data_IF_275446391700
#
_entry.id   IF_275446391700
#
_cell.length_a   1.000
_cell.length_b   1.000
_cell.length_c   1.000
_cell.angle_alpha   90.00
_cell.angle_beta   90.00
_cell.angle_gamma   90.00
#
_symmetry.space_group_name_H-M   'P 1'
#
loop_
_entity.id
_entity.type
_entity.pdbx_description
1 polymer ?
#
# COMPACT_ATOMS: atom_id res chain seq x y z
N UNK A 1 -9.22 -14.60 35.38
CA UNK A 1 -7.83 -14.96 35.31
C UNK A 1 -7.85 -15.47 33.60
N UNK A 2 -7.64 -14.23 33.18
CA UNK A 2 -7.68 -13.73 31.61
C UNK A 2 -6.02 -14.10 30.88
N UNK A 3 -6.59 -15.28 30.09
CA UNK A 3 -5.43 -15.49 29.32
C UNK A 3 -5.16 -14.65 28.90
N UNK A 4 -4.01 -13.43 28.36
CA UNK A 4 -3.32 -12.81 28.22
C UNK A 4 -2.71 -13.71 26.71
N UNK A 5 -3.34 -14.15 26.06
CA UNK A 5 -2.36 -14.45 24.69
C UNK A 5 -2.26 -13.91 23.75
N UNK A 6 -0.36 -13.83 23.33
CA UNK A 6 0.31 -12.52 22.76
C UNK A 6 -0.46 -12.43 20.99
N UNK A 7 -0.19 -11.17 20.73
CA UNK A 7 -1.12 -10.77 19.74
C UNK A 7 -0.79 -11.67 18.36
N UNK A 8 -1.48 -12.49 17.72
CA UNK A 8 -0.83 -12.47 16.44
C UNK A 8 0.26 -11.73 15.31
N UNK A 9 1.31 -12.42 14.37
CA UNK A 9 2.04 -11.18 14.16
C UNK A 9 1.22 -10.39 12.79
N UNK A 10 0.43 -11.19 12.33
CA UNK A 10 -0.36 -10.67 11.42
C UNK A 10 -1.30 -9.49 12.27
N UNK A 11 -1.94 -9.51 13.35
CA UNK A 11 -2.50 -8.69 14.02
C UNK A 11 -1.76 -7.38 14.30
N UNK A 12 -0.36 -7.55 14.58
CA UNK A 12 0.65 -6.92 15.00
C UNK A 12 0.96 -6.01 13.87
N UNK A 13 1.41 -6.67 12.51
CA UNK A 13 1.38 -6.17 11.35
C UNK A 13 0.12 -4.97 10.65
N UNK A 14 -0.73 -5.19 10.80
CA UNK A 14 -1.86 -4.82 10.32
C UNK A 14 -2.06 -3.22 11.22
N UNK A 15 -2.24 -3.24 13.11
CA UNK A 15 -1.93 -2.51 13.61
C UNK A 15 -0.59 -1.61 13.50
N UNK A 16 0.40 -1.92 12.52
CA UNK A 16 1.84 -0.87 12.67
C UNK A 16 1.20 -0.48 11.00
N UNK A 17 0.68 -1.00 10.59
CA UNK A 17 0.12 -0.53 9.27
C UNK A 17 -0.87 0.93 8.97
N UNK A 18 -1.73 0.45 9.80
CA UNK A 18 -2.46 1.23 10.20
C UNK A 18 -2.26 2.99 10.83
N UNK A 19 -0.91 2.55 12.04
CA UNK A 19 -0.79 3.38 12.67
C UNK A 19 0.54 4.34 11.33
N UNK A 20 1.01 3.86 10.94
CA UNK A 20 1.71 4.23 9.55
C UNK A 20 0.95 4.77 8.70
N UNK A 21 -0.14 4.63 8.01
CA UNK A 21 -1.10 5.24 7.46
C UNK A 21 -1.54 6.45 7.96
N UNK A 22 -1.94 6.64 9.37
CA UNK A 22 -2.30 7.47 10.37
C UNK A 22 -1.47 8.46 10.67
N UNK A 23 0.10 8.21 10.54
CA UNK A 23 1.09 9.45 10.77
C UNK A 23 1.84 10.26 9.45
N UNK A 24 1.56 9.42 8.28
CA UNK A 24 1.98 10.15 7.72
C UNK A 24 0.86 10.65 6.83
N UNK A 25 -0.69 10.71 7.36
CA UNK A 25 -1.69 11.64 6.96
C UNK A 25 -2.01 12.52 7.81
N UNK A 26 -1.45 12.25 9.15
CA UNK A 26 -1.00 13.78 10.10
C UNK A 26 0.22 14.85 9.85
N UNK A 27 0.70 13.99 8.79
CA UNK A 27 2.06 15.03 8.20
C UNK A 27 1.78 15.53 7.23
N UNK A 28 0.89 14.88 6.53
CA UNK A 28 0.44 15.25 5.19
C UNK A 28 -0.97 16.65 5.46
N UNK A 29 -1.50 16.40 6.92
CA UNK A 29 -2.07 17.86 6.97
C UNK A 29 -1.51 18.84 7.55
N UNK A 30 -0.62 18.39 8.44
CA UNK A 30 0.61 19.20 8.97
C UNK A 30 1.35 20.27 7.97
N UNK A 31 1.66 19.60 6.45
CA UNK A 31 2.44 20.12 5.34
C UNK A 31 1.25 21.60 4.54
N UNK A 32 0.00 20.60 4.16
CA UNK A 32 -1.00 21.61 3.88
C UNK A 32 -1.08 22.49 4.66
N UNK A 33 -1.19 22.60 6.10
CA UNK A 33 -1.40 23.92 6.31
C UNK A 33 0.07 24.72 6.08
N UNK A 34 1.17 24.46 6.21
CA UNK A 34 2.06 25.00 6.22
C UNK A 34 2.88 25.85 4.51
N UNK A 35 2.07 24.71 3.93
CA UNK A 35 1.78 25.46 2.26
C UNK A 35 0.88 27.04 2.21
N UNK A 36 0.09 26.28 2.94
CA UNK A 36 -0.93 27.19 2.27
C UNK A 36 -0.99 28.53 3.44
N UNK A 37 -0.50 29.13 4.99
CA UNK A 37 0.79 29.60 5.34
C UNK A 37 1.52 30.50 4.45
N UNK A 38 2.29 29.83 4.18
CA UNK A 38 3.26 30.49 3.15
C UNK A 38 3.16 31.17 2.04
N UNK A 39 1.74 30.52 1.53
CA UNK A 39 0.95 30.95 0.29
C UNK A 39 0.39 32.55 0.37
N UNK A 40 -0.43 32.35 1.83
CA UNK A 40 -0.71 33.40 1.90
C UNK A 40 0.08 34.60 2.60
N UNK A 41 1.36 34.27 3.14
CA UNK A 41 2.19 35.43 3.65
C UNK A 41 2.91 36.10 2.50
N UNK A 42 3.13 35.65 1.21
CA UNK A 42 3.28 36.57 0.37
C UNK A 42 2.63 37.36 -0.37
N UNK A 43 0.97 37.95 -0.08
CA UNK A 43 0.17 38.66 -0.24
C UNK A 43 -0.06 39.85 0.46
N UNK A 44 0.07 40.94 0.13
CA UNK A 44 -0.26 42.18 1.28
C UNK A 44 -1.75 42.64 1.34
N UNK A 45 -2.24 42.26 0.27
CA UNK A 45 -3.70 42.75 0.76
C UNK A 45 -4.83 42.11 1.78
N UNK A 46 -4.56 41.43 2.51
CA UNK A 46 -5.93 40.67 3.13
C UNK A 46 -5.67 40.84 4.70
N UNK A 47 -6.70 41.16 5.02
CA UNK A 47 -6.76 41.63 6.78
C UNK A 47 -6.26 39.94 7.65
N UNK A 48 -6.27 39.91 8.87
CA UNK A 48 -5.75 38.89 9.31
C UNK A 48 -6.94 37.95 9.75
N UNK A 49 -8.04 38.65 9.91
CA UNK A 49 -9.22 37.24 9.31
C UNK A 49 -9.51 36.95 8.46
N UNK A 50 -9.30 37.69 7.54
CA UNK A 50 -9.29 37.03 5.53
C UNK A 50 -7.97 36.34 5.32
N UNK A 51 -7.26 36.65 6.29
CA UNK A 51 -5.81 35.63 6.00
C UNK A 51 -5.78 34.29 6.40
N UNK A 52 -6.19 34.29 7.74
CA UNK A 52 -6.67 33.17 8.38
C UNK A 52 -7.73 31.82 7.70
N UNK A 53 -8.86 32.39 6.98
CA UNK A 53 -10.28 31.99 6.09
C UNK A 53 -9.58 31.61 4.71
N UNK A 54 -8.77 31.96 3.99
CA UNK A 54 -7.67 31.79 2.79
C UNK A 54 -6.73 30.51 3.22
N UNK A 55 -5.77 30.54 3.94
CA UNK A 55 -5.28 29.64 4.97
C UNK A 55 -5.99 27.72 4.84
N UNK A 56 -6.91 28.25 5.62
CA UNK A 56 -8.08 26.97 6.22
C UNK A 56 -8.36 26.56 4.51
N UNK A 57 -9.31 27.44 3.54
CA UNK A 57 -9.69 27.27 2.57
C UNK A 57 -8.33 26.52 1.64
N UNK A 58 -7.43 26.78 1.29
CA UNK A 58 -6.37 26.31 0.72
C UNK A 58 -5.49 25.58 1.03
N UNK A 59 -5.77 24.62 2.55
CA UNK A 59 -5.40 23.39 3.48
C UNK A 59 -6.39 22.63 2.88
N UNK A 60 -7.62 23.10 3.33
CA UNK A 60 -8.57 21.74 3.12
C UNK A 60 -8.42 21.68 1.42
N UNK A 61 -8.45 22.51 0.60
CA UNK A 61 -7.94 21.80 -1.30
C UNK A 61 -6.92 21.20 -1.60
N UNK A 62 -5.91 21.41 -0.67
CA UNK A 62 -4.89 20.47 -1.12
C UNK A 62 -5.23 19.17 -0.31
N UNK A 63 -5.49 19.06 0.71
CA UNK A 63 -6.03 17.77 1.38
C UNK A 63 -6.97 16.97 0.41
N UNK A 64 -7.84 17.45 0.12
CA UNK A 64 -8.75 16.87 -0.69
C UNK A 64 -8.26 16.70 -2.42
N UNK A 65 -7.14 17.16 -2.67
CA UNK A 65 -6.23 16.61 -4.26
C UNK A 65 -5.37 15.71 -3.21
N UNK A 66 -4.54 15.58 -2.40
CA UNK A 66 -3.71 14.05 -1.81
C UNK A 66 -5.00 13.27 -1.63
N UNK A 67 -5.62 13.29 -0.90
CA UNK A 67 -6.81 12.05 -0.87
C UNK A 67 -7.11 11.58 -2.33
N UNK A 68 -7.24 12.29 -2.89
CA UNK A 68 -8.03 12.01 -4.49
C UNK A 68 -6.82 11.45 -5.33
N UNK A 69 -5.26 11.69 -5.31
CA UNK A 69 -4.40 11.26 -5.37
C UNK A 69 -4.29 9.80 -5.57
N UNK A 70 -4.00 9.52 -4.07
CA UNK A 70 -3.50 8.69 -3.09
C UNK A 70 -4.38 7.60 -3.27
N UNK A 71 -5.85 7.87 -3.45
CA UNK A 71 -6.57 6.95 -3.60
C UNK A 71 -6.76 6.31 -5.05
N UNK A 72 -6.25 6.97 -6.07
CA UNK A 72 -6.39 6.54 -7.07
C UNK A 72 -5.23 6.05 -7.48
N UNK A 73 -3.73 6.33 -6.66
CA UNK A 73 -2.88 5.22 -7.25
C UNK A 73 -2.97 3.65 -6.27
N UNK A 74 -3.38 4.09 -5.07
CA UNK A 74 -3.74 2.70 -4.46
C UNK A 74 -4.63 1.62 -5.22
N UNK A 75 -5.78 2.34 -5.86
CA UNK A 75 -6.88 1.70 -6.65
C UNK A 75 -5.91 1.06 -7.89
N UNK A 76 -5.07 2.02 -8.52
CA UNK A 76 -4.30 1.74 -9.76
C UNK A 76 -3.16 0.62 -9.23
N UNK A 77 -2.59 0.71 -8.26
CA UNK A 77 -1.35 -0.70 -7.70
C UNK A 77 -2.36 -1.91 -7.35
N UNK A 78 -3.84 -1.78 -6.79
CA UNK A 78 -4.62 -2.99 -6.50
C UNK A 78 -4.91 -3.49 -7.89
N UNK A 79 -4.99 -3.08 -8.83
CA UNK A 79 -5.34 -3.53 -10.30
C UNK A 79 -4.15 -3.94 -10.97
N UNK A 80 -3.24 -3.42 -10.86
CA UNK A 80 -2.27 -3.70 -11.50
C UNK A 80 -1.31 -5.19 -10.82
N UNK A 81 -1.46 -5.09 -9.48
CA UNK A 81 -0.94 -6.51 -8.35
C UNK A 81 -2.25 -7.70 -8.96
N UNK A 82 -3.43 -7.32 -9.08
CA UNK A 82 -4.21 -8.57 -9.58
C UNK A 82 -3.86 -8.93 -10.88
N UNK A 83 -4.06 -7.96 -11.99
CA UNK A 83 -3.58 -8.34 -13.26
C UNK A 83 -1.89 -9.50 -13.43
N UNK A 84 -1.05 -8.91 -12.46
CA UNK A 84 0.29 -9.60 -12.17
C UNK A 84 0.29 -10.89 -11.82
N UNK A 85 -0.52 -11.05 -11.07
CA UNK A 85 -0.97 -12.35 -9.58
C UNK A 85 -1.54 -13.49 -10.61
N UNK A 86 -2.34 -13.02 -11.66
CA UNK A 86 -2.82 -14.02 -12.51
C UNK A 86 -1.87 -14.60 -13.57
N UNK A 87 -0.65 -13.42 -13.68
CA UNK A 87 0.58 -14.10 -14.71
C UNK A 87 0.89 -15.09 -14.12
N UNK A 88 1.44 -14.37 -13.00
CA UNK A 88 2.69 -15.48 -12.13
C UNK A 88 1.62 -16.77 -11.70
N UNK A 89 0.28 -16.63 -11.35
CA UNK A 89 -0.16 -18.08 -10.75
C UNK A 89 -0.31 -18.96 -11.76
N UNK A 90 -0.26 -18.67 -13.05
CA UNK A 90 -0.42 -19.17 -14.60
C UNK A 90 0.82 -19.64 -14.59
N UNK A 91 2.36 -18.94 -14.52
CA UNK A 91 3.51 -19.82 -14.71
C UNK A 91 3.82 -20.39 -13.74
N UNK A 92 3.50 -20.21 -12.51
CA UNK A 92 3.44 -21.10 -10.82
C UNK A 92 3.60 -22.32 -11.05
N UNK A 93 1.88 -22.53 -11.60
CA UNK A 93 1.12 -23.58 -12.16
C UNK A 93 2.19 -24.31 -13.11
N UNK A 94 2.28 -23.90 -14.38
CA UNK A 94 3.10 -24.53 -15.33
C UNK A 94 4.60 -25.19 -15.03
N UNK A 95 5.03 -24.28 -13.99
CA UNK A 95 6.44 -24.33 -13.78
C UNK A 95 7.00 -25.27 -12.38
N UNK A 96 5.29 -25.42 -11.52
CA UNK A 96 5.25 -26.49 -10.97
C UNK A 96 5.26 -27.73 -11.77
N UNK A 97 3.86 -27.91 -12.58
CA UNK A 97 3.99 -29.16 -13.41
C UNK A 97 4.91 -29.76 -13.97
N UNK A 98 5.58 -28.76 -15.03
CA UNK A 98 6.71 -29.49 -15.54
C UNK A 98 7.93 -29.99 -14.24
N UNK A 99 8.23 -29.25 -13.21
CA UNK A 99 9.52 -29.96 -12.65
C UNK A 99 8.57 -31.15 -12.24
N UNK A 100 7.05 -31.34 -11.53
CA UNK A 100 6.66 -32.75 -11.07
C UNK A 100 6.59 -33.94 -12.07
N UNK A 101 6.29 -33.08 -13.83
CA UNK A 101 6.54 -33.74 -14.56
C UNK A 101 8.05 -35.24 -14.74
N UNK A 102 8.88 -33.97 -14.81
CA UNK A 102 10.06 -34.02 -14.72
C UNK A 102 10.44 -35.28 -13.60
N UNK A 103 10.33 -34.91 -12.04
CA UNK A 103 10.17 -35.87 -11.35
C UNK A 103 10.08 -37.02 -11.46
N UNK A 104 8.73 -37.21 -11.83
CA UNK A 104 7.94 -38.59 -12.16
C UNK A 104 8.69 -39.22 -13.28
N UNK A 105 9.45 -38.67 -14.18
CA UNK A 105 9.79 -39.47 -15.55
C UNK A 105 11.30 -39.87 -14.98
N UNK A 106 11.90 -38.83 -14.15
CA UNK A 106 13.58 -39.56 -13.29
C UNK A 106 13.07 -40.82 -12.43
N UNK A 107 11.87 -40.38 -11.55
CA UNK A 107 11.51 -41.89 -10.96
C UNK A 107 11.33 -43.22 -11.83
N UNK A 108 10.45 -42.86 -12.75
CA UNK A 108 10.42 -44.25 -13.68
C UNK A 108 11.12 -44.88 -14.55
N UNK A 109 12.57 -43.72 -14.44
CA UNK A 109 13.92 -44.14 -14.90
C UNK A 109 14.14 -44.90 -14.57
N UNK A 110 14.23 -44.73 -13.05
CA UNK A 110 15.25 -45.04 -11.72
C UNK A 110 14.62 -46.65 -11.75
N UNK A 111 13.44 -46.80 -11.53
CA UNK A 111 12.16 -48.00 -10.99
C UNK A 111 12.84 -48.78 -12.22
N UNK A 112 12.70 -48.23 -13.22
CA UNK A 112 13.40 -49.64 -14.58
C UNK A 112 14.92 -49.78 -14.57
N UNK A 113 15.82 -48.91 -14.37
CA UNK A 113 17.34 -49.54 -13.72
C UNK A 113 17.38 -50.24 -12.85
N UNK A 114 16.56 -50.27 -11.78
CA UNK A 114 16.20 -51.22 -10.78
C UNK A 114 16.11 -52.24 -10.43
N UNK A 115 14.77 -52.28 -11.42
CA UNK A 115 14.14 -54.01 -12.13
C UNK A 115 14.64 -54.81 -13.11
N UNK A 116 15.90 -54.00 -13.44
CA UNK A 116 16.83 -54.42 -14.76
C UNK A 116 18.03 -55.32 -13.89
#
# INVERSE_FOLDING_TARGET
MTDRQAPDSRTVQAGIASLEGYLLWQGEIDRARAEAEACVEVLDWPTTAQREELVDLLARRQLDLSRMVITRVAERSLQLRRDYQQRYDCLKRRVVACALALVAVLALVSCLLLAR
#
